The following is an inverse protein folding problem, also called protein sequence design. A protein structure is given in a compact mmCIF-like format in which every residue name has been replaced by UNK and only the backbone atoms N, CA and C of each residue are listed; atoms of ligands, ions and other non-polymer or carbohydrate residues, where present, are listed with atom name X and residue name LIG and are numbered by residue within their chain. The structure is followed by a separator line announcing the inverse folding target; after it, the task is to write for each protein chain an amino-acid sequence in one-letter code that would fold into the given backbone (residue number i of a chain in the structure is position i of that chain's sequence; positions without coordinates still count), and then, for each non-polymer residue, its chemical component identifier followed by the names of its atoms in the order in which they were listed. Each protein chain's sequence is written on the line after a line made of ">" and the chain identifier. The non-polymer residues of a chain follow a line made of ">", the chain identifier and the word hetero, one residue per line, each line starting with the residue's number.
data_IF_457939026283
#
_entry.id   IF_457939026283
#
_cell.length_a   1.000
_cell.length_b   1.000
_cell.length_c   1.000
_cell.angle_alpha   90.00
_cell.angle_beta   90.00
_cell.angle_gamma   90.00
#
_symmetry.space_group_name_H-M   'P 1'
#
loop_
_entity.id
_entity.type
_entity.pdbx_description
1 polymer ?
#
# COMPACT_ATOMS: atom_id res chain seq x y z
N UNK A 1 -6.60 9.42 7.02
CA UNK A 1 -5.14 8.22 7.54
C UNK A 1 -4.37 7.66 6.23
N UNK A 2 -3.22 7.97 6.29
CA UNK A 2 -2.19 7.77 5.06
C UNK A 2 -1.56 6.37 5.73
N UNK A 3 -1.68 4.91 4.83
CA UNK A 3 -0.79 3.81 5.26
C UNK A 3 0.28 4.04 4.30
N UNK A 4 1.35 3.99 4.38
CA UNK A 4 2.48 3.30 3.58
C UNK A 4 2.60 1.83 3.78
N UNK A 5 2.07 1.35 2.02
CA UNK A 5 1.72 0.07 2.42
C UNK A 5 3.50 -1.19 2.50
N UNK A 6 4.77 -0.16 2.20
CA UNK A 6 6.16 -1.06 2.12
C UNK A 6 7.03 -0.68 1.70
N UNK A 7 7.78 -0.30 2.04
CA UNK A 7 9.44 -0.22 2.02
C UNK A 7 9.78 1.32 2.21
N UNK A 8 10.89 1.63 2.30
CA UNK A 8 11.53 3.28 2.39
C UNK A 8 11.10 4.30 1.39
N UNK A 9 10.76 3.78 0.23
CA UNK A 9 10.36 4.49 -0.71
C UNK A 9 9.04 4.82 -0.67
N UNK A 10 7.98 4.20 -0.16
CA UNK A 10 6.98 4.42 -0.37
C UNK A 10 6.44 4.92 1.36
N UNK A 11 7.06 4.97 2.30
CA UNK A 11 7.38 5.52 3.05
C UNK A 11 7.52 7.04 2.95
N UNK A 12 8.36 7.16 1.91
CA UNK A 12 9.02 8.93 2.07
C UNK A 12 7.89 9.64 1.50
N UNK A 13 6.86 8.86 0.33
CA UNK A 13 6.17 8.91 -0.38
C UNK A 13 4.98 9.74 0.55
N UNK A 14 4.69 8.76 0.89
CA UNK A 14 3.47 9.24 2.15
C UNK A 14 3.65 10.31 3.17
N UNK A 15 4.75 10.58 3.48
CA UNK A 15 5.50 11.69 4.63
C UNK A 15 5.58 12.58 3.73
N UNK A 16 5.72 12.52 2.50
CA UNK A 16 5.71 14.09 1.65
C UNK A 16 4.54 14.43 1.23
N UNK A 17 3.13 13.32 0.76
CA UNK A 17 2.00 13.84 0.61
C UNK A 17 1.78 14.39 2.40
N UNK A 18 1.89 13.69 3.01
CA UNK A 18 1.77 14.15 4.93
C UNK A 18 1.98 15.96 4.76
N UNK A 19 2.96 16.01 4.58
CA UNK A 19 3.49 17.46 4.59
C UNK A 19 2.89 18.37 3.72
N UNK A 20 2.82 17.84 2.44
CA UNK A 20 1.77 18.87 1.57
C UNK A 20 0.89 19.45 1.89
N UNK A 21 -0.08 18.28 2.31
CA UNK A 21 -1.28 18.23 2.87
C UNK A 21 -1.74 19.28 4.18
N UNK A 22 -0.96 18.93 5.02
CA UNK A 22 -0.65 19.60 6.08
C UNK A 22 -0.41 21.32 5.66
N UNK A 23 0.67 21.53 5.35
CA UNK A 23 1.16 22.81 4.77
C UNK A 23 0.34 23.81 3.49
N UNK A 24 0.01 22.89 2.68
CA UNK A 24 -0.63 23.50 1.30
C UNK A 24 -2.38 23.73 1.80
N UNK A 25 -2.80 22.80 2.58
CA UNK A 25 -4.58 22.58 2.45
C UNK A 25 -4.94 22.75 3.99
N UNK A 26 -3.58 23.54 5.05
CA UNK A 26 -4.09 24.21 6.42
C UNK A 26 -4.95 22.34 7.37
N UNK A 27 -4.50 21.31 6.71
CA UNK A 27 -5.21 20.19 7.26
C UNK A 27 -4.44 19.59 8.48
N UNK A 28 -3.80 20.35 9.14
CA UNK A 28 -3.07 19.93 9.83
C UNK A 28 -3.18 18.69 11.38
N UNK A 29 -4.89 19.27 11.56
CA UNK A 29 -6.01 18.39 12.32
C UNK A 29 -6.51 17.26 12.03
N UNK A 30 -6.84 17.23 10.69
CA UNK A 30 -7.31 16.03 9.43
C UNK A 30 -6.61 15.00 9.24
N UNK A 31 -4.97 15.23 9.26
CA UNK A 31 -4.39 14.38 8.59
C UNK A 31 -3.68 13.61 9.88
N UNK A 32 -3.66 12.25 9.50
CA UNK A 32 -2.43 11.85 10.36
C UNK A 32 -2.36 10.54 9.03
N UNK A 33 -0.26 10.06 10.07
CA UNK A 33 0.27 9.09 8.68
C UNK A 33 0.54 8.16 9.56
N UNK A 34 0.21 6.80 9.68
CA UNK A 34 0.55 5.34 10.13
C UNK A 34 1.74 5.00 9.54
N UNK A 35 2.74 5.54 10.23
CA UNK A 35 4.13 4.64 10.10
C UNK A 35 4.65 3.99 10.98
N UNK A 36 5.55 2.45 10.50
CA UNK A 36 6.36 1.90 11.11
C UNK A 36 7.67 2.22 13.02
N UNK A 37 7.15 3.57 12.58
CA UNK A 37 8.01 4.35 13.49
C UNK A 37 7.54 4.94 14.54
N UNK A 38 6.40 5.08 14.90
CA UNK A 38 5.76 5.69 16.03
C UNK A 38 6.37 5.88 17.04
N UNK A 39 7.94 6.09 17.53
CA UNK A 39 8.50 6.32 19.08
C UNK A 39 7.35 7.05 19.16
N UNK A 40 6.09 6.53 20.00
CA UNK A 40 5.48 7.50 21.17
C UNK A 40 6.65 7.14 22.75
N UNK A 41 7.01 8.65 22.47
CA UNK A 41 7.41 9.04 24.00
C UNK A 41 6.58 9.00 25.23
N UNK A 42 6.67 8.76 25.66
CA UNK A 42 5.68 7.98 27.03
C UNK A 42 6.68 9.21 27.69
N UNK A 43 5.76 10.10 28.74
CA UNK A 43 6.91 10.98 29.24
C UNK A 43 6.53 9.33 30.64
N UNK A 44 7.68 9.53 31.20
CA UNK A 44 8.30 8.50 32.64
C UNK A 44 8.62 6.86 32.46
N UNK A 45 9.48 6.69 31.18
CA UNK A 45 10.75 6.29 30.87
C UNK A 45 10.61 4.51 31.15
N UNK A 46 9.15 4.14 30.68
CA UNK A 46 9.22 2.79 30.22
C UNK A 46 9.00 2.36 29.20
N UNK A 47 9.64 2.52 28.03
CA UNK A 47 9.26 1.95 26.85
C UNK A 47 9.05 0.77 26.77
N UNK A 48 7.82 0.81 26.63
CA UNK A 48 6.98 -0.60 25.94
C UNK A 48 6.94 -0.65 24.83
N UNK A 49 7.68 -1.64 24.47
CA UNK A 49 8.22 -1.59 22.88
C UNK A 49 6.98 -1.83 21.88
N UNK A 50 6.05 -0.91 21.97
CA UNK A 50 4.83 -0.98 21.11
C UNK A 50 5.25 -0.71 19.75
N UNK A 51 6.05 -1.83 18.84
CA UNK A 51 6.35 -1.90 17.56
C UNK A 51 5.33 -1.77 16.61
N UNK A 52 4.85 -0.97 16.71
CA UNK A 52 3.45 -0.68 15.67
C UNK A 52 4.15 -1.33 14.05
N UNK A 53 4.41 -2.49 14.15
CA UNK A 53 4.63 -2.58 12.77
C UNK A 53 3.77 -2.91 11.47
N UNK A 54 3.11 -1.67 10.79
CA UNK A 54 2.83 -2.19 9.47
C UNK A 54 3.80 -2.23 8.73
N UNK A 55 4.07 -3.62 8.23
CA UNK A 55 5.11 -4.49 8.35
C UNK A 55 4.27 -5.34 6.44
N UNK A 56 4.53 -4.52 5.74
CA UNK A 56 4.33 -5.61 4.29
C UNK A 56 5.81 -6.01 4.11
N UNK A 57 5.83 -7.27 5.24
CA UNK A 57 7.33 -8.32 5.37
C UNK A 57 7.01 -9.36 4.27
N UNK A 58 7.93 -9.96 4.18
CA UNK A 58 8.37 -11.53 3.72
C UNK A 58 8.25 -12.48 4.72
N UNK A 59 7.45 -13.63 4.46
CA UNK A 59 7.96 -14.97 5.40
C UNK A 59 9.46 -15.58 4.68
N UNK A 60 10.14 -16.65 5.49
CA UNK A 60 11.10 -16.85 5.32
C UNK A 60 11.45 -17.43 3.98
N UNK A 61 10.46 -18.08 3.85
CA UNK A 61 10.29 -18.87 1.91
C UNK A 61 9.60 -17.65 0.73
N UNK A 62 9.45 -16.45 0.93
CA UNK A 62 9.29 -14.94 0.38
C UNK A 62 7.81 -15.35 -0.03
N UNK A 63 6.93 -15.59 1.15
CA UNK A 63 5.44 -14.95 1.07
C UNK A 63 5.10 -13.87 1.66
N UNK A 64 4.48 -13.28 0.97
CA UNK A 64 4.11 -11.35 1.27
C UNK A 64 3.05 -11.54 2.67
N UNK A 65 3.72 -11.02 4.04
CA UNK A 65 2.80 -11.03 5.19
C UNK A 65 2.76 -9.43 5.19
N UNK A 66 1.29 -9.07 5.58
CA UNK A 66 0.99 -7.89 5.63
C UNK A 66 0.02 -7.69 7.64
N UNK A 67 0.58 -7.48 8.26
CA UNK A 67 -0.07 -7.19 9.67
C UNK A 67 -0.29 -5.27 9.78
N UNK A 68 -1.31 -5.47 10.74
CA UNK A 68 -2.17 -4.53 11.02
C UNK A 68 -2.22 -4.91 12.82
N UNK A 69 -1.27 -3.92 13.78
CA UNK A 69 -1.74 -4.81 14.94
C UNK A 69 -3.15 -4.29 15.48
N UNK A 70 -4.06 -5.24 16.56
CA UNK A 70 -5.36 -5.20 16.12
C UNK A 70 -5.97 -3.93 16.89
N UNK A 71 -5.24 -2.77 17.96
CA UNK A 71 -5.36 -1.94 18.58
C UNK A 71 -5.47 -0.50 17.39
N UNK A 72 -4.13 -1.04 16.60
CA UNK A 72 -4.40 0.04 15.06
C UNK A 72 -5.96 0.19 14.51
N UNK A 73 -5.82 -1.28 14.56
CA UNK A 73 -7.16 -1.27 13.67
C UNK A 73 -8.49 -0.40 14.00
N UNK A 74 -8.46 -0.97 15.55
CA UNK A 74 -9.84 -1.01 15.81
C UNK A 74 -10.09 0.34 16.16
N UNK A 75 -8.66 1.21 17.02
CA UNK A 75 -8.82 2.54 17.75
C UNK A 75 -8.17 3.61 16.86
N UNK A 76 -7.66 3.30 15.66
CA UNK A 76 -6.89 4.11 15.04
C UNK A 76 -7.53 4.11 13.37
N UNK A 77 -7.97 2.97 13.00
CA UNK A 77 -8.43 2.85 11.14
C UNK A 77 -9.91 3.41 11.64
N UNK A 78 -10.83 2.66 12.81
CA UNK A 78 -12.23 2.70 12.30
C UNK A 78 -12.40 4.21 12.10
N UNK A 79 -13.61 4.50 11.68
CA UNK A 79 -14.56 5.57 11.21
C UNK A 79 -13.75 6.77 10.49
N UNK A 80 -12.45 6.24 9.49
CA UNK A 80 -11.76 6.93 8.58
C UNK A 80 -11.66 7.06 7.55
N UNK A 81 -11.27 8.12 6.71
CA UNK A 81 -10.70 7.63 5.17
C UNK A 81 -9.77 6.81 5.06
N UNK A 82 -9.11 6.19 4.70
CA UNK A 82 -7.88 5.30 4.12
C UNK A 82 -7.32 5.32 3.19
N UNK A 83 -6.24 5.95 2.90
CA UNK A 83 -5.27 6.43 1.86
C UNK A 83 -4.09 5.68 2.15
N UNK A 84 -4.49 4.54 1.50
CA UNK A 84 -3.19 3.56 0.61
C UNK A 84 -1.97 4.33 0.29
N UNK A 85 -0.96 4.37 0.49
CA UNK A 85 0.05 4.95 -0.56
C UNK A 85 1.14 3.29 -0.48
N UNK A 86 1.40 3.37 -2.17
CA UNK A 86 1.99 1.80 -2.56
C UNK A 86 3.46 2.75 -3.91
N UNK A 87 4.38 2.50 -3.61
CA UNK A 87 5.11 3.07 -5.06
C UNK A 87 5.52 1.67 -6.19
N UNK A 88 4.52 1.35 -6.77
CA UNK A 88 4.87 -0.18 -7.49
C UNK A 88 6.05 -0.57 -8.41
N UNK A 89 7.33 0.78 -8.60
CA UNK A 89 8.03 0.65 -9.17
C UNK A 89 9.73 0.61 -8.00
N UNK A 90 9.67 -0.44 -7.62
CA UNK A 90 10.98 -0.44 -7.02
C UNK A 90 11.86 -1.46 -7.23
N UNK A 91 12.90 -0.94 -8.50
CA UNK A 91 13.97 -2.04 -8.90
C UNK A 91 14.63 -1.82 -8.04
N UNK A 92 15.16 -3.33 -7.95
CA UNK A 92 16.70 -3.58 -7.14
C UNK A 92 16.33 -3.80 -5.99
N UNK A 93 15.12 -3.34 -5.17
CA UNK A 93 14.78 -3.43 -3.73
C UNK A 93 14.66 -4.88 -2.77
N UNK A 94 15.42 -5.35 -2.10
CA UNK A 94 16.32 -6.61 -1.35
C UNK A 94 14.38 -7.02 -0.71
N UNK A 95 14.26 -8.24 -0.54
CA UNK A 95 12.87 -8.52 -0.16
C UNK A 95 13.14 -8.07 1.63
N UNK A 96 14.58 -7.98 2.19
CA UNK A 96 15.23 -7.91 3.53
C UNK A 96 16.47 -7.83 3.51
N UNK A 97 16.85 -6.96 4.28
CA UNK A 97 18.63 -6.87 4.64
C UNK A 97 19.50 -8.56 4.34
N UNK A 98 20.38 -8.64 3.67
CA UNK A 98 21.16 -9.61 3.47
C UNK A 98 20.56 -10.57 2.63
N UNK A 99 18.93 -10.22 1.91
CA UNK A 99 18.70 -11.40 0.60
C UNK A 99 19.02 -11.20 -0.41
N UNK A 100 19.34 -12.07 -1.25
CA UNK A 100 19.65 -11.93 -2.98
C UNK A 100 18.23 -11.34 -3.45
N UNK A 101 16.89 -11.69 -3.01
CA UNK A 101 15.66 -11.74 -3.51
C UNK A 101 15.73 -10.24 -3.51
N UNK A 102 15.01 -9.95 -4.65
CA UNK A 102 14.03 -8.67 -5.11
C UNK A 102 12.72 -8.77 -5.21
N UNK A 103 12.41 -7.67 -4.08
CA UNK A 103 10.54 -7.85 -4.02
C UNK A 103 10.30 -7.50 -5.92
N UNK A 104 9.20 -8.12 -6.03
CA UNK A 104 8.16 -8.28 -7.44
C UNK A 104 7.34 -7.55 -7.11
N UNK A 105 6.85 -6.63 -8.61
CA UNK A 105 5.76 -6.62 -8.47
C UNK A 105 4.27 -7.45 -8.05
N UNK A 106 4.56 -8.46 -8.27
CA UNK A 106 3.72 -9.48 -7.60
C UNK A 106 3.59 -9.15 -5.63
N UNK A 107 4.87 -8.88 -5.46
CA UNK A 107 4.41 -8.88 -3.73
C UNK A 107 3.71 -7.89 -3.82
N UNK A 108 4.26 -6.35 -4.65
CA UNK A 108 3.65 -5.30 -4.39
C UNK A 108 1.86 -5.19 -4.15
N UNK A 109 1.68 -6.17 -5.40
CA UNK A 109 0.32 -6.49 -5.52
C UNK A 109 -0.59 -7.59 -4.39
N UNK A 110 0.35 -8.05 -3.71
CA UNK A 110 -0.24 -9.24 -2.59
C UNK A 110 -0.54 -8.35 -1.45
N UNK A 111 0.76 -7.22 -1.66
CA UNK A 111 0.66 -6.28 -0.01
C UNK A 111 -0.41 -5.61 -0.23
N UNK A 112 -1.08 -4.84 -1.50
CA UNK A 112 -2.01 -3.81 -1.22
C UNK A 112 -3.47 -5.04 -1.02
N UNK A 113 -3.76 -5.95 -1.46
CA UNK A 113 -4.49 -7.14 -1.11
C UNK A 113 -4.58 -7.60 0.06
N UNK A 114 -3.83 -7.82 0.56
CA UNK A 114 -3.54 -7.55 2.39
C UNK A 114 -3.96 -6.74 3.09
N UNK A 115 -3.66 -5.86 2.37
CA UNK A 115 -4.14 -4.10 3.26
C UNK A 115 -5.86 -4.12 3.32
N UNK A 116 -5.77 -4.37 1.88
CA UNK A 116 -7.38 -4.22 2.15
C UNK A 116 -8.78 -5.01 2.32
N UNK A 117 -8.05 -6.19 2.17
CA UNK A 117 -8.72 -7.33 2.83
C UNK A 117 -8.38 -6.99 4.64
N UNK A 118 -7.44 -6.44 5.60
CA UNK A 118 -7.52 -6.35 6.60
C UNK A 118 -8.37 -5.17 7.06
N UNK A 119 -8.40 -4.23 6.22
CA UNK A 119 -8.99 -2.48 6.44
C UNK A 119 -10.29 -2.96 6.23
N UNK A 120 -11.25 -3.75 5.64
CA UNK A 120 -12.21 -4.06 4.66
C UNK A 120 -13.03 -4.79 5.77
N UNK A 121 -12.45 -5.52 6.78
CA UNK A 121 -13.35 -5.85 7.84
C UNK A 121 -13.31 -4.51 8.89
N UNK A 122 -13.51 -3.58 9.16
CA UNK A 122 -13.75 -2.45 9.92
C UNK A 122 -14.26 -1.57 9.13
N UNK A 123 -14.88 -1.00 10.35
CA UNK A 123 -16.04 0.37 9.92
C UNK A 123 -14.98 1.52 9.11
N UNK A 124 -14.42 1.15 7.96
CA UNK A 124 -14.11 2.23 7.51
C UNK A 124 -14.99 2.95 6.23
N UNK A 125 -14.58 4.79 6.69
CA UNK A 125 -15.46 5.37 5.45
C UNK A 125 -15.15 5.41 4.07
N UNK A 126 -13.90 5.15 3.85
CA UNK A 126 -13.46 5.17 2.14
C UNK A 126 -12.53 4.96 2.13
N UNK A 127 -11.47 4.13 1.13
CA UNK A 127 -10.74 3.72 0.92
C UNK A 127 -10.20 4.08 -0.88
N UNK A 128 -8.81 4.90 -0.32
CA UNK A 128 -8.17 5.32 -1.74
C UNK A 128 -7.04 4.98 -1.66
N UNK A 129 -6.36 4.29 -3.11
CA UNK A 129 -5.05 3.90 -3.16
C UNK A 129 -4.65 5.12 -3.92
N UNK A 130 -3.19 5.89 -3.25
CA UNK A 130 -2.53 6.16 -4.14
C UNK A 130 -0.97 5.24 -4.64
N UNK A 131 -1.14 5.07 -6.04
CA UNK A 131 -0.46 4.20 -6.76
C UNK A 131 0.30 5.16 -7.95
N UNK A 132 1.08 6.02 -7.80
CA UNK A 132 2.04 6.74 -9.13
C UNK A 132 2.27 5.80 -10.43
N UNK A 133 2.57 4.77 -10.69
CA UNK A 133 2.68 3.38 -11.06
C UNK A 133 1.80 2.47 -10.80
N UNK A 134 1.11 2.07 -12.18
CA UNK A 134 0.35 1.06 -11.73
C UNK A 134 1.02 -0.17 -12.21
N UNK A 135 0.66 -1.56 -11.69
CA UNK A 135 1.57 -2.80 -11.62
C UNK A 135 0.69 -3.50 -12.82
N UNK A 136 1.00 -4.09 -14.41
CA UNK A 136 0.56 -4.88 -15.52
C UNK A 136 0.23 -4.00 -16.46
N UNK A 137 0.20 -2.67 -16.10
CA UNK A 137 -0.11 -1.75 -17.51
C UNK A 137 0.10 -2.05 -18.40
N UNK A 138 1.16 -2.56 -18.39
CA UNK A 138 1.67 -3.23 -20.36
C UNK A 138 0.77 -4.61 -20.56
N UNK A 139 0.07 -4.77 -19.72
CA UNK A 139 -0.82 -6.29 -20.05
C UNK A 139 -1.97 -6.13 -20.71
N UNK A 140 -1.98 -4.69 -21.04
CA UNK A 140 -3.52 -3.98 -21.58
C UNK A 140 -3.56 -4.71 -23.55
N UNK A 141 -2.49 -5.00 -24.05
CA UNK A 141 -2.57 -5.00 -25.16
C UNK A 141 -3.40 -6.66 -25.84
N UNK A 142 -4.14 -7.06 -25.31
CA UNK A 142 -5.29 -7.95 -24.96
C UNK A 142 -5.75 -8.74 -26.90
N UNK A 143 -5.86 -7.18 -27.69
CA UNK A 143 -5.98 -7.57 -28.91
C UNK A 143 -5.30 -7.55 -30.41
N UNK A 144 -4.33 -6.71 -29.78
CA UNK A 144 -2.98 -7.49 -30.63
C UNK A 144 -2.21 -8.66 -30.40
N UNK A 145 -2.63 -9.41 -29.46
CA UNK A 145 -2.10 -11.02 -29.23
C UNK A 145 -3.23 -11.73 -29.85
N UNK A 146 -4.07 -11.36 -29.61
CA UNK A 146 -5.73 -12.61 -30.28
C UNK A 146 -5.53 -12.43 -31.44
N UNK A 147 -5.23 -10.58 -32.53
CA UNK A 147 -4.94 -11.03 -33.72
C UNK A 147 -4.14 -12.05 -34.31
N UNK A 148 -2.69 -12.49 -33.36
CA UNK A 148 -2.02 -13.16 -33.32
C UNK A 148 -2.08 -14.27 -33.30
N UNK A 149 -3.18 -14.86 -32.48
CA UNK A 149 -3.18 -16.38 -32.09
C UNK A 149 -2.99 -16.92 -30.47
N UNK A 150 -3.05 -15.41 -30.45
CA UNK A 150 -2.79 -15.71 -28.97
C UNK A 150 -3.91 -15.61 -27.91
N UNK A 151 -4.03 -16.40 -26.60
CA UNK A 151 -5.14 -15.55 -25.40
C UNK A 151 -3.72 -15.32 -24.54
N UNK A 152 -3.94 -13.83 -24.39
CA UNK A 152 -3.37 -13.10 -22.93
C UNK A 152 -4.31 -12.96 -21.91
N UNK A 153 -3.52 -13.25 -20.72
CA UNK A 153 -4.04 -13.10 -19.23
C UNK A 153 -3.97 -11.30 -19.61
N UNK A 154 -5.40 -11.13 -18.84
CA UNK A 154 -5.25 -9.47 -18.48
C UNK A 154 -5.38 -9.63 -16.87
N UNK A 155 -3.95 -8.86 -16.52
CA UNK A 155 -3.26 -8.68 -15.40
C UNK A 155 -3.97 -7.72 -14.61
N UNK A 156 -3.83 -6.65 -15.81
CA UNK A 156 -4.41 -5.29 -15.02
C UNK A 156 -5.76 -5.45 -14.42
N UNK A 157 -6.81 -6.01 -15.16
CA UNK A 157 -8.34 -6.05 -15.25
C UNK A 157 -8.52 -6.42 -14.08
N UNK A 158 -7.72 -7.95 -14.10
CA UNK A 158 -8.17 -9.02 -12.53
C UNK A 158 -7.62 -8.08 -11.88
N UNK A 159 -6.52 -8.19 -11.23
CA UNK A 159 -6.10 -7.00 -9.94
C UNK A 159 -6.76 -5.87 -9.97
N UNK A 160 -7.32 -4.98 -10.55
CA UNK A 160 -8.16 -3.77 -10.30
C UNK A 160 -9.21 -4.27 -9.51
N UNK A 161 -10.32 -5.57 -10.76
CA UNK A 161 -11.34 -6.03 -10.06
C UNK A 161 -11.15 -6.66 -8.37
N UNK A 162 -10.05 -7.47 -8.46
CA UNK A 162 -9.30 -7.82 -6.77
C UNK A 162 -9.97 -6.51 -6.19
N UNK A 163 -9.11 -5.81 -6.58
CA UNK A 163 -8.96 -4.44 -5.38
C UNK A 163 -10.79 -3.82 -5.19
N UNK A 164 -11.05 -3.75 -6.45
CA UNK A 164 -12.67 -3.37 -6.34
C UNK A 164 -13.17 -4.38 -5.01
N UNK A 165 -13.48 -5.58 -5.43
CA UNK A 165 -14.29 -6.25 -4.74
C UNK A 165 -13.72 -6.46 -3.05
N UNK A 166 -12.19 -6.41 -3.13
CA UNK A 166 -11.91 -6.10 -1.41
C UNK A 166 -11.94 -4.42 -0.89
N UNK A 167 -13.10 -3.71 -1.42
CA UNK A 167 -13.34 -2.46 -0.87
C UNK A 167 -12.47 -1.39 -1.56
N UNK A 168 -11.65 -1.36 -2.02
CA UNK A 168 -10.76 -0.16 -3.01
C UNK A 168 -12.23 0.47 -3.66
N UNK A 169 -12.00 1.85 -3.58
CA UNK A 169 -13.44 3.04 -4.10
C UNK A 169 -12.70 4.40 -4.98
N UNK A 170 -11.37 4.33 -4.87
CA UNK A 170 -10.97 5.42 -5.30
C UNK A 170 -9.45 4.45 -5.51
N UNK A 171 -9.22 4.95 -6.57
CA UNK A 171 -7.48 4.83 -7.55
C UNK A 171 -6.76 6.22 -7.94
N UNK A 172 -5.42 6.80 -7.73
CA UNK A 172 -4.88 8.01 -8.05
C UNK A 172 -3.67 7.27 -8.54
N UNK A 173 -3.35 7.75 -9.87
CA UNK A 173 -2.23 7.70 -10.24
C UNK A 173 -1.48 8.43 -11.22
N UNK A 174 -0.46 8.55 -11.82
CA UNK A 174 0.09 9.39 -12.37
C UNK A 174 0.34 9.30 -13.86
N UNK A 175 0.73 8.09 -14.47
CA UNK A 175 0.73 7.33 -15.53
C UNK A 175 0.31 6.07 -15.72
N UNK A 176 -1.42 6.19 -16.09
CA UNK A 176 -2.20 4.94 -16.40
C UNK A 176 -1.30 4.13 -17.70
N UNK A 177 -0.14 4.50 -18.51
CA UNK A 177 0.23 4.14 -19.51
C UNK A 177 -0.24 3.58 -21.15
N UNK A 178 -1.54 4.22 -20.56
CA UNK A 178 -2.33 4.40 -22.29
C UNK A 178 -3.93 5.43 -21.67
N UNK A 179 -4.10 5.93 -22.67
CA UNK A 179 -5.55 6.75 -22.84
C UNK A 179 -6.53 5.50 -23.15
#
# INVERSE_FOLDING_TARGET
>A
LLIPCSGEETTQLAENIFLRLKKDYNLEEQVEILTSKRQTEIPNGTLKDHRHELVGDHFPDNEVQVNIGRNQLYDIIRGKHIVLVEHLLTPNRKVREGSEQIVSVNDHVMTISGYLDLISNTDILHTTLVAPYLSYVRSHSIEKYRKKGFYQFDSLRKTLKNYHKDGLKTMLTIDPHSS
#
